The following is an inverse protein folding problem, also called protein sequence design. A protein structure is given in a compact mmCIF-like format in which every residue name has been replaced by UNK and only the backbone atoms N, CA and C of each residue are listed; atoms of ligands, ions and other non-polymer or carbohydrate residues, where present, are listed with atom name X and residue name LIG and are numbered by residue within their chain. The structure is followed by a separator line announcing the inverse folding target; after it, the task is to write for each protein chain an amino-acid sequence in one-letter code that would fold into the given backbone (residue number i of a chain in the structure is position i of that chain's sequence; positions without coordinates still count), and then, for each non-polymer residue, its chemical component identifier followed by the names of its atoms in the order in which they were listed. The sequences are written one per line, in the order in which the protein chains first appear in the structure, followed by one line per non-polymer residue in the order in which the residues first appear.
data_IF_302849367655
#
_entry.id   IF_302849367655
#
_cell.length_a   1.000
_cell.length_b   1.000
_cell.length_c   1.000
_cell.angle_alpha   90.00
_cell.angle_beta   90.00
_cell.angle_gamma   90.00
#
_symmetry.space_group_name_H-M   'P 1'
#
loop_
_entity.id
_entity.type
_entity.pdbx_description
1 polymer ?
#
# COMPACT_ATOMS: atom_id res chain seq x y z
N UNK A 1 -28.08 33.79 -19.49
CA UNK A 1 -28.77 33.85 -18.33
C UNK A 1 -29.36 32.60 -17.94
N UNK A 2 -29.76 31.76 -18.76
CA UNK A 2 -30.13 30.60 -19.14
C UNK A 2 -28.82 29.05 -19.09
N UNK A 3 -28.03 29.32 -19.92
CA UNK A 3 -26.92 28.41 -20.02
C UNK A 3 -26.39 28.40 -18.99
N UNK A 4 -25.87 29.52 -18.18
CA UNK A 4 -25.44 29.78 -17.13
C UNK A 4 -25.82 29.03 -15.96
N UNK A 5 -26.80 28.41 -15.76
CA UNK A 5 -27.64 28.09 -14.72
C UNK A 5 -27.79 26.81 -15.43
N UNK A 6 -27.75 26.09 -16.53
CA UNK A 6 -28.15 24.95 -16.51
C UNK A 6 -26.63 24.36 -16.75
N UNK A 7 -25.64 25.12 -16.97
CA UNK A 7 -23.65 24.43 -17.06
C UNK A 7 -23.90 24.47 -14.95
N UNK A 8 -24.16 25.36 -14.00
CA UNK A 8 -23.88 25.39 -12.99
C UNK A 8 -24.59 24.30 -12.43
N UNK A 9 -26.30 23.97 -12.92
CA UNK A 9 -27.00 22.66 -12.47
C UNK A 9 -25.71 21.08 -13.07
N UNK A 10 -25.48 21.03 -14.04
CA UNK A 10 -24.46 20.02 -14.50
C UNK A 10 -23.67 19.71 -13.62
N UNK A 11 -22.42 20.89 -13.18
CA UNK A 11 -21.64 21.01 -12.64
C UNK A 11 -21.92 20.38 -11.14
N UNK A 12 -22.85 20.97 -10.79
CA UNK A 12 -23.53 20.26 -9.54
C UNK A 12 -23.86 18.60 -9.36
N UNK A 13 -24.61 18.26 -10.53
CA UNK A 13 -24.76 16.41 -10.91
C UNK A 13 -23.59 15.86 -10.66
N UNK A 14 -22.45 16.22 -11.18
CA UNK A 14 -21.31 15.80 -11.83
C UNK A 14 -20.59 15.62 -9.96
N UNK A 15 -20.89 16.69 -9.50
CA UNK A 15 -20.02 16.41 -7.61
C UNK A 15 -20.66 15.30 -7.16
N UNK A 16 -22.15 15.44 -7.07
CA UNK A 16 -22.56 14.26 -6.55
C UNK A 16 -22.17 12.84 -7.04
N UNK A 17 -22.34 12.88 -8.02
CA UNK A 17 -21.64 11.15 -8.65
C UNK A 17 -20.58 10.46 -7.37
N UNK A 18 -20.99 9.52 -7.46
CA UNK A 18 -20.09 8.13 -6.43
C UNK A 18 -18.77 7.89 -7.14
N UNK A 19 -17.91 8.37 -7.06
CA UNK A 19 -16.76 7.75 -8.43
C UNK A 19 -14.88 8.56 -7.84
N UNK A 20 -13.93 8.23 -8.15
CA UNK A 20 -12.83 9.02 -7.77
C UNK A 20 -12.69 10.00 -7.75
N UNK A 21 -13.29 10.86 -8.64
CA UNK A 21 -13.32 12.47 -8.80
C UNK A 21 -14.09 13.25 -7.76
N UNK A 22 -14.48 12.53 -6.84
CA UNK A 22 -15.66 12.97 -5.84
C UNK A 22 -14.93 12.60 -4.67
N UNK A 23 -14.88 11.20 -4.07
CA UNK A 23 -14.25 10.70 -3.31
C UNK A 23 -12.75 11.78 -2.30
N UNK A 24 -12.48 12.63 -2.66
CA UNK A 24 -11.23 13.72 -1.69
C UNK A 24 -10.63 13.04 -1.75
N UNK A 25 -10.09 11.82 -3.44
CA UNK A 25 -8.64 11.33 -3.19
C UNK A 25 -7.72 12.78 -3.46
N UNK A 26 -6.69 13.55 -2.55
CA UNK A 26 -6.30 14.04 -2.65
C UNK A 26 -4.95 13.40 -2.28
N UNK A 27 -4.21 12.98 -3.60
CA UNK A 27 -2.84 12.25 -3.16
C UNK A 27 -0.87 13.26 -3.61
N UNK A 28 -0.37 13.39 -3.28
CA UNK A 28 1.11 14.11 -3.43
C UNK A 28 0.94 13.49 -4.59
N UNK A 29 2.12 13.84 -5.46
CA UNK A 29 2.60 13.56 -7.19
C UNK A 29 3.19 12.49 -6.94
N UNK A 30 3.90 12.50 -5.98
CA UNK A 30 5.22 11.00 -5.31
C UNK A 30 4.54 9.61 -4.96
N UNK A 31 3.21 10.12 -4.21
CA UNK A 31 2.29 9.01 -3.72
C UNK A 31 1.65 8.62 -4.79
N UNK A 32 1.27 9.14 -5.77
CA UNK A 32 0.40 8.39 -7.55
C UNK A 32 1.07 7.73 -8.05
N UNK A 33 2.89 8.21 -8.25
CA UNK A 33 3.70 7.67 -8.97
C UNK A 33 3.72 6.04 -8.01
N UNK A 34 4.06 6.49 -6.83
CA UNK A 34 3.98 5.25 -5.80
C UNK A 34 2.78 3.85 -5.85
N UNK A 35 1.68 4.82 -5.73
CA UNK A 35 0.17 3.84 -6.19
C UNK A 35 0.13 2.97 -7.51
N UNK A 36 0.70 3.80 -8.47
CA UNK A 36 0.86 3.55 -9.93
C UNK A 36 1.32 2.10 -10.11
N UNK A 37 2.59 2.24 -9.76
CA UNK A 37 3.45 0.65 -9.86
C UNK A 37 2.76 -0.38 -8.69
N UNK A 38 2.43 0.16 -7.35
CA UNK A 38 2.09 -1.14 -6.87
C UNK A 38 0.11 -1.47 -7.68
N UNK A 39 0.01 -0.64 -8.21
CA UNK A 39 -1.29 -1.03 -8.76
C UNK A 39 -1.22 -2.51 -9.92
N UNK A 40 -0.11 -1.48 -10.74
CA UNK A 40 0.57 -2.18 -11.69
C UNK A 40 1.13 -3.56 -11.39
N UNK A 41 1.72 -3.86 -10.27
CA UNK A 41 2.19 -4.53 -9.28
C UNK A 41 1.48 -6.19 -9.10
N UNK A 42 -0.43 -5.60 -8.82
CA UNK A 42 -0.76 -6.55 -8.35
C UNK A 42 -1.37 -7.72 -9.65
N UNK A 43 -0.94 -7.30 -10.82
CA UNK A 43 -1.31 -7.68 -12.17
C UNK A 43 -2.63 -8.22 -13.05
N UNK A 44 -2.90 -8.39 -13.97
CA UNK A 44 -4.54 -8.26 -14.80
C UNK A 44 -4.74 -9.78 -14.45
N UNK A 45 -4.01 -10.91 -13.89
CA UNK A 45 -4.42 -12.30 -13.82
C UNK A 45 -5.99 -12.39 -14.07
N UNK A 46 -6.32 -13.78 -15.05
CA UNK A 46 -7.64 -14.36 -14.80
C UNK A 46 -8.25 -14.33 -13.54
N UNK A 47 -9.41 -13.64 -13.08
CA UNK A 47 -10.07 -14.37 -11.80
C UNK A 47 -9.81 -13.21 -11.03
N UNK A 48 -8.89 -11.98 -11.03
CA UNK A 48 -8.70 -11.17 -9.93
C UNK A 48 -10.24 -10.52 -10.20
N UNK A 49 -10.92 -10.14 -8.72
CA UNK A 49 -11.83 -9.51 -8.79
C UNK A 49 -12.35 -8.63 -8.58
N UNK A 50 -11.04 -7.86 -7.87
CA UNK A 50 -10.97 -6.42 -7.68
C UNK A 50 -10.46 -5.62 -9.48
N UNK A 51 -10.34 -6.50 -10.65
CA UNK A 51 -9.51 -6.25 -11.55
C UNK A 51 -10.57 -4.90 -12.58
N UNK A 52 -11.11 -4.57 -12.68
CA UNK A 52 -12.03 -3.38 -13.00
C UNK A 52 -11.82 -2.21 -12.25
N UNK A 53 -11.99 -2.92 -10.64
CA UNK A 53 -12.09 -1.57 -9.83
C UNK A 53 -10.48 -0.84 -9.77
N UNK A 54 -9.36 -1.39 -10.14
CA UNK A 54 -7.86 -1.37 -10.47
C UNK A 54 -7.75 -0.66 -11.51
N UNK A 55 -8.53 -1.36 -12.67
CA UNK A 55 -8.38 -0.39 -13.93
C UNK A 55 -9.15 1.27 -13.09
N UNK A 56 -10.28 1.36 -12.73
CA UNK A 56 -10.84 2.58 -12.76
C UNK A 56 -10.20 3.33 -11.57
N UNK A 57 -8.85 2.95 -10.58
CA UNK A 57 -8.37 3.91 -10.07
C UNK A 57 -6.55 3.86 -10.97
N UNK A 58 -6.52 3.26 -11.42
CA UNK A 58 -5.32 3.83 -12.00
C UNK A 58 -5.84 4.81 -13.52
N UNK A 59 -6.65 4.97 -13.88
CA UNK A 59 -7.30 5.79 -14.73
C UNK A 59 -7.50 6.66 -14.16
N UNK A 60 -7.77 6.91 -13.33
CA UNK A 60 -7.97 8.19 -12.20
C UNK A 60 -6.43 8.98 -11.69
N UNK A 61 -5.54 7.80 -11.72
CA UNK A 61 -3.98 8.35 -11.38
C UNK A 61 -3.40 8.52 -12.60
N UNK A 62 -3.82 8.18 -13.74
CA UNK A 62 -2.96 8.57 -14.77
C UNK A 62 -3.55 9.79 -15.15
N UNK A 63 -5.05 10.30 -15.24
CA UNK A 63 -5.58 11.10 -15.51
C UNK A 63 -4.87 13.15 -14.92
N UNK A 64 -4.90 12.56 -13.29
CA UNK A 64 -4.74 13.12 -12.36
C UNK A 64 -2.47 13.32 -12.35
N UNK A 65 -2.06 12.38 -13.61
CA UNK A 65 -1.15 12.90 -13.65
C UNK A 65 -0.87 13.45 -15.38
N UNK A 66 -1.93 13.91 -15.80
CA UNK A 66 -2.22 14.57 -17.09
C UNK A 66 -2.15 13.64 -18.06
N UNK A 67 -2.39 12.29 -18.06
CA UNK A 67 -2.09 11.08 -19.10
C UNK A 67 -3.25 10.71 -19.39
N UNK A 68 -4.18 11.82 -20.10
CA UNK A 68 -5.21 11.45 -20.26
C UNK A 68 -5.93 10.02 -21.45
N UNK A 69 -5.27 10.23 -22.04
CA UNK A 69 -5.82 8.78 -23.25
C UNK A 69 -5.46 7.56 -22.60
N UNK A 70 -4.03 7.22 -22.05
CA UNK A 70 -4.69 6.27 -20.90
C UNK A 70 -5.01 6.36 -20.00
N UNK A 71 -5.56 7.00 -19.43
CA UNK A 71 -6.44 6.98 -18.42
C UNK A 71 -8.34 6.64 -19.10
N UNK A 72 -8.58 7.28 -20.47
CA UNK A 72 -9.31 6.76 -21.09
C UNK A 72 -9.43 5.48 -21.41
N UNK A 73 -8.66 4.80 -21.82
CA UNK A 73 -8.04 3.39 -22.10
C UNK A 73 -8.27 2.52 -20.89
N UNK A 74 -7.52 2.95 -19.95
CA UNK A 74 -7.72 2.50 -18.38
C UNK A 74 -9.55 2.49 -17.79
N UNK A 75 -9.86 3.17 -18.20
CA UNK A 75 -11.75 3.36 -17.99
C UNK A 75 -12.54 2.19 -18.89
N UNK A 76 -12.02 2.24 -20.03
CA UNK A 76 -12.72 1.63 -20.74
C UNK A 76 -12.23 -0.10 -20.34
N UNK A 77 -11.12 -0.45 -20.27
CA UNK A 77 -10.72 -1.72 -19.68
C UNK A 77 -11.30 -2.19 -18.46
N UNK A 78 -11.81 -1.15 -17.24
CA UNK A 78 -12.14 -1.41 -16.45
C UNK A 78 -14.00 -1.64 -16.53
N UNK A 79 -15.03 -1.12 -17.71
CA UNK A 79 -15.74 -1.65 -17.97
C UNK A 79 -16.03 -3.06 -18.13
N UNK A 80 -14.87 -2.99 -19.56
CA UNK A 80 -14.72 -4.74 -20.04
C UNK A 80 -14.46 -5.83 -18.65
N UNK A 81 -13.48 -5.13 -18.15
CA UNK A 81 -13.20 -6.52 -16.88
C UNK A 81 -14.40 -6.45 -15.67
N UNK A 82 -15.25 -5.53 -15.72
CA UNK A 82 -16.81 -5.64 -15.04
C UNK A 82 -17.22 -6.49 -15.20
N UNK A 83 -17.68 -6.29 -16.76
CA UNK A 83 -18.74 -6.84 -17.68
C UNK A 83 -18.41 -8.65 -17.44
N UNK A 84 -17.47 -8.73 -17.86
CA UNK A 84 -17.10 -10.32 -17.54
C UNK A 84 -16.43 -10.61 -16.50
N UNK A 85 -16.76 -10.14 -15.24
CA UNK A 85 -15.78 -10.60 -13.94
C UNK A 85 -17.81 -10.98 -13.40
N UNK A 86 -18.90 -10.56 -14.14
CA UNK A 86 -20.22 -10.36 -13.53
C UNK A 86 -21.04 -11.30 -14.75
N UNK A 87 -20.52 -11.39 -15.94
CA UNK A 87 -21.13 -11.97 -17.14
C UNK A 87 -22.58 -11.23 -17.34
N UNK A 88 -22.33 -9.89 -17.67
CA UNK A 88 -23.34 -9.42 -18.11
C UNK A 88 -23.19 -7.59 -18.23
N UNK A 89 -23.90 -7.32 -19.66
CA UNK A 89 -23.11 -6.00 -19.98
C UNK A 89 -23.92 -4.82 -18.87
N UNK A 90 -24.60 -5.03 -18.06
CA UNK A 90 -25.24 -3.90 -17.55
C UNK A 90 -25.30 -4.48 -15.97
N UNK A 91 -24.78 -3.35 -15.29
CA UNK A 91 -25.43 -3.49 -13.35
C UNK A 91 -24.85 -2.61 -12.54
N UNK A 92 -25.07 -2.13 -11.55
CA UNK A 92 -24.76 -1.53 -10.53
C UNK A 92 -23.39 -1.72 -10.07
N UNK A 93 -22.27 -2.25 -10.53
CA UNK A 93 -20.75 -2.53 -10.73
C UNK A 93 -20.31 -1.16 -11.50
N UNK A 94 -20.95 -1.07 -12.46
CA UNK A 94 -20.13 0.25 -13.31
C UNK A 94 -20.99 1.49 -12.77
N UNK A 95 -21.40 1.69 -11.91
CA UNK A 95 -22.07 3.43 -11.71
C UNK A 95 -20.58 3.85 -11.42
N UNK A 96 -19.48 3.43 -10.40
CA UNK A 96 -18.19 3.96 -10.57
C UNK A 96 -17.35 4.39 -11.71
N UNK A 97 -17.19 3.67 -12.40
CA UNK A 97 -16.56 3.69 -13.88
C UNK A 97 -17.60 4.58 -14.67
N UNK A 98 -18.72 4.68 -15.07
CA UNK A 98 -19.70 5.65 -15.45
C UNK A 98 -19.38 7.04 -15.12
N UNK A 99 -19.23 7.12 -13.43
CA UNK A 99 -19.18 8.22 -12.99
C UNK A 99 -17.87 8.78 -13.30
N UNK A 100 -17.00 7.87 -13.24
CA UNK A 100 -14.97 8.34 -13.36
C UNK A 100 -14.84 8.97 -15.37
N UNK A 101 -15.79 8.19 -15.92
CA UNK A 101 -15.96 8.92 -17.80
C UNK A 101 -16.50 10.27 -17.47
N UNK A 102 -17.43 10.07 -16.71
CA UNK A 102 -18.45 11.35 -16.86
C UNK A 102 -17.53 12.17 -16.95
N UNK A 103 -16.55 12.25 -15.46
CA UNK A 103 -15.90 13.17 -15.13
C UNK A 103 -14.75 13.69 -16.02
N UNK A 104 -14.03 12.62 -16.86
CA UNK A 104 -12.68 12.61 -17.72
C UNK A 104 -13.51 13.28 -18.70
N UNK A 105 -14.89 13.20 -19.41
CA UNK A 105 -15.09 13.83 -20.13
C UNK A 105 -15.02 15.48 -20.59
N UNK A 106 -16.18 15.40 -19.04
CA UNK A 106 -15.98 16.87 -18.88
C UNK A 106 -14.34 18.00 -18.65
N UNK A 107 -13.52 17.26 -18.13
CA UNK A 107 -12.49 17.74 -17.99
C UNK A 107 -11.84 17.98 -19.47
N UNK A 108 -12.52 17.10 -20.70
CA UNK A 108 -11.51 17.08 -21.64
C UNK A 108 -12.54 17.98 -22.40
N UNK A 109 -13.42 18.72 -21.72
CA UNK A 109 -14.34 19.72 -22.62
C UNK A 109 -15.41 19.23 -23.39
N UNK A 110 -15.06 17.90 -23.42
CA UNK A 110 -16.70 16.79 -24.30
C UNK A 110 -18.29 16.90 -23.22
N UNK A 111 -18.82 17.98 -23.32
CA UNK A 111 -20.18 17.85 -22.69
C UNK A 111 -20.77 17.15 -22.79
N UNK A 112 -20.90 16.83 -24.37
CA UNK A 112 -21.79 15.70 -25.04
C UNK A 112 -21.51 14.27 -24.18
N UNK A 113 -20.45 13.63 -24.03
CA UNK A 113 -20.25 12.51 -23.51
C UNK A 113 -20.37 12.50 -22.31
N UNK A 114 -19.93 13.56 -21.54
CA UNK A 114 -19.57 14.09 -19.97
C UNK A 114 -21.52 13.53 -19.23
N UNK A 115 -22.25 14.40 -20.30
CA UNK A 115 -23.92 14.16 -20.20
C UNK A 115 -24.24 12.69 -20.09
N UNK A 116 -23.85 12.32 -21.73
CA UNK A 116 -24.32 10.92 -21.35
C UNK A 116 -24.29 9.39 -20.40
N UNK A 117 -22.75 9.42 -19.79
CA UNK A 117 -22.64 9.05 -19.44
C UNK A 117 -23.58 9.19 -17.64
N UNK A 118 -23.58 10.56 -17.64
CA UNK A 118 -24.30 11.07 -16.70
C UNK A 118 -25.53 10.32 -16.70
N UNK A 119 -26.36 10.49 -17.61
CA UNK A 119 -27.68 9.89 -17.73
C UNK A 119 -27.55 8.19 -17.92
N UNK A 120 -26.25 7.22 -18.07
CA UNK A 120 -26.28 6.22 -17.82
C UNK A 120 -26.02 6.06 -16.21
N UNK A 121 -25.47 6.73 -15.37
CA UNK A 121 -25.63 6.34 -14.23
C UNK A 121 -26.77 6.55 -13.42
N UNK A 122 -27.63 7.86 -14.00
CA UNK A 122 -28.95 7.92 -13.07
C UNK A 122 -29.72 6.94 -13.48
N UNK A 123 -29.72 6.15 -15.10
CA UNK A 123 -30.39 5.07 -15.46
C UNK A 123 -30.29 4.06 -14.73
N UNK A 124 -28.60 3.79 -14.38
CA UNK A 124 -28.47 2.72 -13.69
C UNK A 124 -29.03 2.48 -12.12
N UNK A 125 -28.66 3.65 -11.22
CA UNK A 125 -29.27 3.82 -9.43
C UNK A 125 -30.65 3.56 -9.74
N UNK A 126 -31.17 4.12 -10.93
CA UNK A 126 -32.80 3.62 -10.67
C UNK A 126 -33.39 2.27 -11.02
N UNK A 127 -32.60 1.89 -11.97
CA UNK A 127 -33.18 0.20 -12.59
C UNK A 127 -32.66 -0.61 -11.28
N UNK A 128 -31.15 -0.51 -10.20
CA UNK A 128 -30.83 -0.95 -9.71
C UNK A 128 -30.65 -0.18 -7.96
N UNK A 129 -31.62 -0.04 -7.26
CA UNK A 129 -31.82 1.11 -6.17
C UNK A 129 -30.84 0.64 -5.18
N UNK A 130 -30.31 1.14 -3.97
CA UNK A 130 -30.11 0.00 -3.11
C UNK A 130 -30.56 -0.30 -2.00
N UNK A 131 -30.21 -1.49 -1.57
CA UNK A 131 -31.09 -2.28 -1.17
C UNK A 131 -31.90 -1.72 0.11
N UNK A 132 -30.90 -0.96 0.74
CA UNK A 132 -31.21 -0.14 1.83
C UNK A 132 -31.57 1.54 1.77
N UNK A 133 -32.71 1.96 2.03
CA UNK A 133 -33.03 3.15 2.03
C UNK A 133 -32.30 4.36 2.67
N UNK A 134 -32.03 4.94 1.37
CA UNK A 134 -30.76 6.52 1.79
C UNK A 134 -29.91 6.11 1.83
N UNK A 135 -29.30 4.51 1.83
CA UNK A 135 -27.82 4.17 1.80
C UNK A 135 -27.11 3.91 0.45
N UNK A 136 -25.73 4.43 0.53
CA UNK A 136 -24.99 3.92 -1.47
C UNK A 136 -25.07 2.44 -1.47
N UNK A 137 -24.92 2.55 -3.10
CA UNK A 137 -25.33 1.23 -3.05
C UNK A 137 -24.10 -0.02 -3.15
N UNK A 138 -24.30 -1.75 -2.42
CA UNK A 138 -23.10 -1.61 -1.96
C UNK A 138 -21.61 -2.39 -2.82
N UNK A 139 -22.23 -2.09 -3.53
CA UNK A 139 -20.69 -2.25 -5.00
C UNK A 139 -19.97 -0.72 -4.59
N UNK A 140 -20.68 0.43 -4.74
CA UNK A 140 -20.41 1.59 -4.59
C UNK A 140 -19.57 1.75 -3.23
N UNK A 141 -20.00 1.16 -1.96
CA UNK A 141 -19.59 1.19 -0.68
C UNK A 141 -18.13 0.38 -0.81
N UNK A 142 -18.25 -0.83 -1.23
CA UNK A 142 -17.18 -1.63 -1.48
C UNK A 142 -15.91 -1.11 -2.56
N UNK A 143 -16.32 -0.78 -3.45
CA UNK A 143 -15.16 0.10 -4.33
C UNK A 143 -14.58 1.30 -3.41
N UNK A 144 -15.50 1.82 -2.93
CA UNK A 144 -15.08 3.25 -2.33
C UNK A 144 -13.96 2.78 -0.89
N UNK A 145 -14.56 1.75 -0.63
CA UNK A 145 -13.62 1.42 0.71
C UNK A 145 -12.42 0.51 0.08
N UNK A 146 -12.76 0.13 -0.79
CA UNK A 146 -11.20 -0.73 -1.49
C UNK A 146 -10.40 0.21 -1.69
N UNK A 147 -10.72 1.47 -2.28
CA UNK A 147 -9.86 2.57 -2.83
C UNK A 147 -9.53 3.36 -1.64
N UNK A 148 -9.99 3.60 -1.00
CA UNK A 148 -10.15 4.32 0.63
C UNK A 148 -8.52 3.69 0.92
N UNK A 149 -8.46 1.94 1.95
CA UNK A 149 -7.64 1.41 2.15
C UNK A 149 -5.84 1.58 1.48
N UNK A 150 -5.76 1.95 0.38
CA UNK A 150 -4.64 2.25 -0.25
C UNK A 150 -4.23 4.16 -0.18
N UNK A 151 -5.15 4.59 0.54
CA UNK A 151 -4.61 6.06 1.31
C UNK A 151 -4.41 6.25 2.34
N UNK A 152 -4.14 5.10 3.27
CA UNK A 152 -3.01 4.97 4.57
C UNK A 152 -3.98 4.69 5.62
N UNK A 153 -3.60 5.58 6.64
CA UNK A 153 -4.12 4.92 8.06
C UNK A 153 -5.28 6.09 8.78
N UNK A 154 -5.07 6.95 8.55
CA UNK A 154 -6.04 8.00 8.71
C UNK A 154 -7.52 7.30 8.00
N UNK A 155 -7.56 7.35 6.33
CA UNK A 155 -8.81 6.62 6.09
C UNK A 155 -9.60 5.16 5.86
N UNK A 156 -8.59 4.15 7.14
CA UNK A 156 -9.21 3.11 7.28
C UNK A 156 -10.33 2.79 8.34
N UNK A 157 -10.41 3.68 8.93
CA UNK A 157 -12.10 3.62 9.87
C UNK A 157 -12.91 3.74 8.92
N UNK A 158 -13.08 4.96 8.32
CA UNK A 158 -13.98 4.86 7.23
C UNK A 158 -14.16 3.64 6.02
N UNK A 159 -13.06 3.56 5.64
CA UNK A 159 -12.99 2.07 4.74
C UNK A 159 -13.61 0.92 5.59
N UNK A 160 -13.25 0.80 6.67
CA UNK A 160 -13.81 -0.16 7.28
C UNK A 160 -15.58 -0.10 7.33
N UNK A 161 -15.92 0.92 8.14
CA UNK A 161 -17.45 1.36 7.77
C UNK A 161 -18.23 0.89 6.65
N UNK A 162 -17.25 1.39 5.09
CA UNK A 162 -18.21 1.24 4.48
C UNK A 162 -17.87 -0.22 3.64
N UNK A 163 -17.08 -1.23 4.36
CA UNK A 163 -16.91 -2.65 4.32
C UNK A 163 -18.01 -3.09 4.73
N UNK A 164 -18.41 -2.66 6.15
CA UNK A 164 -19.23 -3.21 6.52
C UNK A 164 -20.89 -3.07 6.23
N UNK A 165 -21.08 -1.74 5.82
CA UNK A 165 -22.15 -1.24 4.99
C UNK A 165 -22.53 -2.43 3.88
N UNK A 166 -21.19 -2.07 2.80
CA UNK A 166 -21.31 -3.43 1.88
C UNK A 166 -21.81 -4.71 2.64
N UNK A 167 -20.92 -5.38 3.00
CA UNK A 167 -21.45 -6.89 3.40
C UNK A 167 -22.67 -6.60 4.51
N UNK A 168 -23.13 -6.33 5.00
CA UNK A 168 -24.42 -6.08 5.69
C UNK A 168 -25.47 -6.19 4.40
N UNK A 169 -25.34 -5.84 3.06
CA UNK A 169 -26.28 -5.59 2.24
C UNK A 169 -26.06 -6.73 1.41
N UNK A 170 -24.99 -7.10 1.20
CA UNK A 170 -24.93 -8.48 0.28
C UNK A 170 -23.76 -9.27 1.28
N UNK A 171 -24.02 -9.97 1.78
CA UNK A 171 -23.02 -11.06 2.69
C UNK A 171 -22.36 -12.21 2.25
N UNK A 172 -22.94 -12.26 0.91
CA UNK A 172 -22.24 -13.72 -0.13
C UNK A 172 -20.90 -13.21 -0.78
N UNK A 173 -21.13 -12.15 -0.66
CA UNK A 173 -19.84 -11.09 -1.42
C UNK A 173 -18.33 -11.51 -0.19
N UNK A 174 -17.98 -12.89 -0.80
CA UNK A 174 -16.50 -13.13 -0.16
C UNK A 174 -15.26 -12.50 -0.10
N UNK A 175 -15.36 -11.69 -1.57
CA UNK A 175 -14.05 -10.50 -1.60
C UNK A 175 -14.41 -9.44 -1.12
N UNK A 176 -15.56 -9.15 -0.65
CA UNK A 176 -15.57 -7.64 0.80
C UNK A 176 -15.18 -7.79 1.91
N UNK A 177 -15.87 -9.12 2.50
CA UNK A 177 -15.00 -9.64 3.39
C UNK A 177 -13.66 -10.04 3.53
N UNK A 178 -12.63 -10.91 2.49
CA UNK A 178 -11.19 -10.76 2.36
C UNK A 178 -10.91 -9.20 2.51
N UNK A 179 -11.61 -8.20 1.66
CA UNK A 179 -10.91 -7.28 2.07
C UNK A 179 -10.74 -6.31 3.14
N UNK A 180 -12.13 -6.90 3.87
CA UNK A 180 -12.23 -6.15 5.36
C UNK A 180 -11.53 -6.38 5.89
N UNK A 181 -11.34 -7.97 6.79
CA UNK A 181 -10.40 -8.01 7.49
C UNK A 181 -8.64 -8.08 7.37
N UNK A 182 -8.56 -8.07 5.95
CA UNK A 182 -7.00 -7.86 5.28
C UNK A 182 -6.83 -5.84 5.76
N UNK A 183 -8.36 -4.96 5.69
CA UNK A 183 -7.45 -3.71 6.26
C UNK A 183 -7.85 -4.12 7.61
N UNK A 184 -8.10 -4.72 8.46
CA UNK A 184 -7.70 -4.83 10.42
C UNK A 184 -6.78 -5.17 10.38
N UNK A 185 -5.82 -5.89 9.74
CA UNK A 185 -4.54 -7.07 10.10
C UNK A 185 -3.44 -5.68 9.61
N UNK A 186 -4.07 -4.62 8.70
CA UNK A 186 -2.73 -3.72 8.50
C UNK A 186 -3.13 -2.51 9.17
N UNK A 187 -4.15 -2.43 10.00
CA UNK A 187 -4.25 -1.29 11.10
C UNK A 187 -3.49 -1.67 12.32
N UNK A 188 -3.11 -3.22 12.49
CA UNK A 188 -2.32 -3.87 13.71
C UNK A 188 -0.78 -4.33 13.34
N UNK A 189 -0.67 -3.37 11.81
CA UNK A 189 0.76 -4.21 11.15
C UNK A 189 1.74 -4.15 11.74
N UNK A 190 1.99 -3.34 12.65
CA UNK A 190 2.98 -2.96 13.45
C UNK A 190 2.87 -3.02 14.87
N UNK A 191 1.87 -3.48 15.01
CA UNK A 191 1.36 -4.02 16.27
C UNK A 191 2.36 -5.63 16.73
N UNK A 192 3.02 -5.70 17.91
CA UNK A 192 3.27 -7.07 18.48
C UNK A 192 2.27 -7.95 18.55
N UNK A 193 1.29 -7.69 19.20
CA UNK A 193 -0.05 -8.37 19.90
C UNK A 193 -0.73 -8.81 18.46
N UNK A 194 -0.23 -8.39 17.68
CA UNK A 194 -1.44 -7.95 16.08
C UNK A 194 -2.98 -7.97 16.34
N UNK A 195 -3.70 -8.61 15.55
CA UNK A 195 -5.38 -8.63 15.69
C UNK A 195 -5.86 -9.04 16.68
N UNK A 196 -7.04 -8.03 17.21
CA UNK A 196 -7.79 -8.83 18.49
C UNK A 196 -8.26 -10.19 18.31
N UNK A 197 -8.87 -11.17 19.00
CA UNK A 197 -9.31 -12.13 19.01
C UNK A 197 -10.38 -12.29 18.00
N UNK A 198 -10.95 -11.20 17.90
CA UNK A 198 -12.62 -11.20 17.58
C UNK A 198 -12.52 -10.96 16.06
N UNK A 199 -11.47 -9.98 15.59
CA UNK A 199 -10.89 -10.00 14.17
C UNK A 199 -10.32 -11.02 13.66
N UNK A 200 -9.12 -11.85 14.74
CA UNK A 200 -8.60 -13.46 14.02
C UNK A 200 -9.77 -14.00 13.70
N UNK A 201 -10.95 -14.36 14.52
CA UNK A 201 -12.47 -15.58 14.00
C UNK A 201 -12.72 -14.83 13.14
N UNK A 202 -12.62 -13.56 12.61
CA UNK A 202 -12.98 -13.22 11.25
C UNK A 202 -12.46 -13.39 10.39
N UNK A 203 -11.35 -13.03 10.43
CA UNK A 203 -10.05 -13.39 9.38
C UNK A 203 -10.32 -15.04 8.79
N UNK A 204 -9.91 -15.87 10.03
CA UNK A 204 -10.44 -17.58 9.57
C UNK A 204 -11.31 -17.49 9.14
N UNK A 205 -13.06 -17.01 9.39
CA UNK A 205 -13.90 -17.65 8.69
C UNK A 205 -13.76 -16.51 7.17
N UNK A 206 -13.42 -15.62 6.65
CA UNK A 206 -13.13 -15.26 5.84
C UNK A 206 -12.05 -15.93 5.06
N UNK A 207 -11.13 -16.70 5.43
CA UNK A 207 -9.97 -17.73 4.51
C UNK A 207 -11.33 -18.45 4.12
N UNK A 208 -11.67 -19.45 4.94
CA UNK A 208 -12.65 -20.41 4.91
C UNK A 208 -13.58 -20.31 3.69
N UNK A 209 -14.26 -18.97 3.65
CA UNK A 209 -15.11 -18.59 2.59
C UNK A 209 -14.50 -18.69 1.27
N UNK A 210 -13.17 -18.07 1.09
CA UNK A 210 -12.03 -17.80 0.13
C UNK A 210 -10.76 -18.46 0.10
N UNK A 211 -11.08 -19.68 -0.02
CA UNK A 211 -9.59 -20.76 0.18
C UNK A 211 -8.63 -20.28 -0.88
N UNK A 212 -8.95 -19.58 -2.36
CA UNK A 212 -8.11 -19.25 -3.06
C UNK A 212 -7.37 -17.89 -3.11
N UNK A 213 -7.91 -17.40 -1.95
CA UNK A 213 -7.43 -15.96 -1.32
C UNK A 213 -5.76 -16.40 -0.32
N UNK A 214 -4.81 -16.81 -1.46
CA UNK A 214 -3.87 -16.94 -0.92
C UNK A 214 -2.81 -15.81 0.23
N UNK A 215 -3.00 -14.24 -0.50
CA UNK A 215 -2.91 -13.59 0.02
C UNK A 215 -3.27 -13.23 1.82
N UNK A 216 -4.57 -13.51 2.17
CA UNK A 216 -5.38 -14.26 2.62
C UNK A 216 -4.52 -14.86 4.25
N UNK A 217 -4.69 -16.27 3.32
CA UNK A 217 -3.78 -17.36 3.88
C UNK A 217 -2.43 -16.52 4.42
N UNK A 218 -1.84 -16.00 4.00
CA UNK A 218 -0.89 -15.77 4.22
C UNK A 218 -0.55 -14.65 5.34
N UNK A 219 -1.12 -13.41 5.30
CA UNK A 219 -1.57 -12.77 6.41
C UNK A 219 -2.09 -13.40 7.77
N UNK A 220 -2.97 -14.72 7.66
CA UNK A 220 -3.72 -15.06 8.58
C UNK A 220 -2.85 -16.03 9.71
N UNK A 221 -1.96 -16.43 8.54
CA UNK A 221 -0.68 -17.67 9.50
C UNK A 221 0.31 -16.50 9.78
N UNK A 222 0.43 -15.23 9.39
CA UNK A 222 1.24 -14.17 10.28
C UNK A 222 0.53 -13.85 11.67
N UNK A 223 -0.52 -13.72 11.41
CA UNK A 223 -1.46 -13.56 13.16
C UNK A 223 -1.17 -14.66 13.84
N UNK A 224 -1.46 -16.04 13.23
CA UNK A 224 -1.81 -16.76 14.30
C UNK A 224 0.34 -17.12 15.17
N UNK A 225 0.97 -16.99 14.33
CA UNK A 225 2.11 -16.88 14.43
C UNK A 225 2.70 -15.96 15.56
N UNK A 226 1.97 -14.42 15.44
CA UNK A 226 2.30 -13.74 16.51
C UNK A 226 1.31 -14.08 17.63
N UNK A 227 0.74 -14.91 17.68
CA UNK A 227 0.21 -15.81 19.15
C UNK A 227 0.98 -16.71 19.38
N UNK A 228 2.26 -16.56 18.95
CA UNK A 228 2.91 -18.08 19.20
C UNK A 228 2.45 -19.69 18.49
N UNK A 229 1.72 -19.26 17.69
CA UNK A 229 1.02 -20.66 17.24
C UNK A 229 2.41 -21.25 15.92
N UNK A 230 2.53 -22.74 16.01
CA UNK A 230 3.23 -23.16 14.76
C UNK A 230 2.59 -23.50 13.70
N UNK A 231 3.41 -23.20 12.67
CA UNK A 231 2.83 -22.40 11.23
C UNK A 231 3.21 -22.81 10.06
N UNK A 232 4.38 -23.46 10.62
CA UNK A 232 5.64 -24.11 9.68
C UNK A 232 5.02 -24.83 8.29
N UNK A 233 4.38 -25.73 8.66
CA UNK A 233 4.02 -26.47 7.56
C UNK A 233 2.84 -26.25 7.00
N UNK A 234 2.09 -25.06 7.74
CA UNK A 234 1.42 -24.28 6.55
C UNK A 234 1.84 -23.74 5.72
N UNK A 235 2.58 -23.08 6.13
CA UNK A 235 3.59 -22.06 5.28
C UNK A 235 4.25 -22.48 4.06
N UNK A 236 4.30 -23.36 4.12
CA UNK A 236 5.28 -24.91 3.51
C UNK A 236 4.19 -24.92 2.88
N UNK A 237 2.83 -25.36 2.61
CA UNK A 237 2.05 -25.79 2.02
C UNK A 237 1.50 -24.62 0.78
N UNK A 238 1.15 -23.44 1.90
CA UNK A 238 1.28 -22.10 1.04
C UNK A 238 2.10 -21.85 0.10
N UNK A 239 3.15 -21.80 0.52
CA UNK A 239 4.73 -21.74 -0.41
C UNK A 239 4.61 -22.13 -2.04
N UNK A 240 4.11 -23.21 -1.50
CA UNK A 240 3.70 -24.08 -2.13
C UNK A 240 2.87 -23.75 -3.72
N UNK A 241 1.47 -23.65 -2.96
CA UNK A 241 0.45 -23.09 -3.60
C UNK A 241 0.60 -21.44 -4.28
N UNK A 242 1.47 -20.72 -3.46
CA UNK A 242 1.78 -18.79 -4.48
C UNK A 242 2.99 -19.65 -5.57
N UNK A 243 3.51 -20.30 -5.27
CA UNK A 243 4.65 -20.51 -6.92
C UNK A 243 4.21 -21.05 -7.57
N UNK A 244 2.72 -21.98 -7.29
CA UNK A 244 2.29 -22.44 -8.93
C UNK A 244 1.79 -21.36 -9.54
N UNK A 245 1.37 -20.10 -9.29
CA UNK A 245 0.56 -19.25 -10.18
C UNK A 245 1.63 -18.70 -10.35
N UNK A 246 1.18 -17.48 -11.06
CA UNK A 246 2.11 -16.63 -11.34
C UNK A 246 2.15 -15.31 -10.12
N UNK A 247 3.24 -14.78 -9.75
CA UNK A 247 3.73 -14.06 -8.76
C UNK A 247 3.42 -12.58 -8.92
N UNK A 248 2.84 -12.11 -8.32
CA UNK A 248 2.35 -10.79 -8.17
C UNK A 248 2.09 -10.23 -6.45
N UNK A 249 1.95 -8.73 -6.60
CA UNK A 249 2.01 -7.92 -5.21
C UNK A 249 0.98 -8.72 -4.68
N UNK A 250 -0.79 -8.92 -4.95
CA UNK A 250 -1.76 -9.58 -4.43
C UNK A 250 -1.76 -11.34 -4.26
N UNK A 251 -0.45 -11.76 -5.16
CA UNK A 251 -0.75 -13.30 -4.69
C UNK A 251 -0.50 -13.93 -2.89
N UNK A 252 0.13 -13.27 -2.25
CA UNK A 252 0.48 -13.69 -1.20
C UNK A 252 2.30 -13.74 -0.82
N UNK A 253 2.90 -13.39 -1.93
CA UNK A 253 4.44 -13.87 -1.81
C UNK A 253 5.40 -13.22 -0.67
N UNK A 254 4.86 -11.93 -0.73
CA UNK A 254 5.63 -10.85 0.13
C UNK A 254 4.74 -10.74 1.85
N UNK A 255 3.64 -11.21 2.53
CA UNK A 255 3.10 -11.36 3.62
C UNK A 255 4.08 -12.74 3.75
N UNK A 256 3.92 -14.14 2.97
CA UNK A 256 4.60 -15.26 3.24
C UNK A 256 5.60 -14.91 3.53
N UNK A 257 6.76 -14.46 2.73
CA UNK A 257 8.60 -14.37 2.51
C UNK A 257 8.44 -13.39 4.42
N UNK A 258 7.59 -12.67 4.42
CA UNK A 258 8.08 -11.72 6.21
C UNK A 258 7.64 -12.86 7.13
N UNK A 259 6.40 -13.94 6.80
CA UNK A 259 5.81 -14.86 7.92
C UNK A 259 7.14 -15.67 8.36
N UNK A 260 8.10 -16.03 7.15
CA UNK A 260 9.23 -16.14 7.42
C UNK A 260 10.24 -16.15 7.61
N UNK A 261 10.53 -15.21 7.00
CA UNK A 261 11.58 -14.07 7.96
C UNK A 261 11.59 -13.84 9.45
N UNK A 262 10.28 -13.87 10.02
CA UNK A 262 10.52 -13.13 11.28
C UNK A 262 9.74 -14.47 12.14
N UNK A 263 9.13 -15.58 12.04
CA UNK A 263 8.83 -16.56 12.82
C UNK A 263 9.25 -17.82 12.26
N UNK A 264 9.85 -18.05 11.20
CA UNK A 264 10.46 -19.67 11.06
C UNK A 264 12.05 -19.17 10.76
N UNK A 265 12.29 -18.97 9.52
CA UNK A 265 14.18 -18.80 8.72
C UNK A 265 13.92 -17.63 8.26
N UNK A 266 14.74 -16.47 8.07
CA UNK A 266 14.70 -15.89 7.36
C UNK A 266 15.76 -16.25 6.05
N UNK A 267 16.76 -17.83 6.45
CA UNK A 267 17.82 -17.69 5.33
C UNK A 267 16.55 -18.83 4.60
N UNK A 268 15.64 -19.69 4.78
CA UNK A 268 14.60 -19.96 4.24
C UNK A 268 13.81 -19.21 3.39
N UNK A 269 13.57 -17.81 3.72
CA UNK A 269 12.68 -16.63 3.41
C UNK A 269 13.22 -16.71 2.38
N UNK A 270 14.97 -16.27 2.16
CA UNK A 270 16.25 -15.91 1.06
C UNK A 270 15.43 -16.97 -0.19
N UNK A 271 15.81 -18.12 0.40
CA UNK A 271 16.26 -19.50 -0.81
C UNK A 271 14.57 -19.93 -1.49
N UNK A 272 13.70 -19.72 -0.69
CA UNK A 272 12.31 -19.82 -1.52
C UNK A 272 12.30 -18.29 -2.21
N UNK A 273 12.70 -16.93 -1.79
CA UNK A 273 12.58 -16.31 -2.86
C UNK A 273 13.92 -15.82 -3.94
N UNK A 274 14.66 -16.26 -4.09
CA UNK A 274 15.55 -17.24 -4.81
C UNK A 274 14.86 -17.81 -5.98
N UNK A 275 13.83 -19.31 -5.33
CA UNK A 275 13.99 -20.15 -6.00
C UNK A 275 12.71 -19.31 -6.93
N UNK A 276 11.96 -18.89 -6.52
CA UNK A 276 11.14 -18.36 -6.91
C UNK A 276 11.68 -17.46 -8.50
N UNK A 277 12.77 -16.44 -8.12
CA UNK A 277 13.41 -15.76 -9.40
C UNK A 277 13.64 -16.45 -9.96
N UNK A 278 14.18 -17.18 -9.95
CA UNK A 278 14.90 -18.10 -10.94
C UNK A 278 14.28 -18.85 -11.98
N UNK A 279 12.75 -19.46 -11.49
CA UNK A 279 11.36 -19.95 -12.42
C UNK A 279 10.88 -18.70 -13.29
N UNK A 280 10.93 -17.19 -13.03
CA UNK A 280 10.34 -16.37 -13.14
C UNK A 280 11.30 -14.49 -12.89
N UNK A 281 12.26 -15.07 -14.05
CA UNK A 281 13.32 -14.31 -14.06
C UNK A 281 12.65 -12.84 -14.38
N UNK A 282 11.74 -12.08 -15.05
CA UNK A 282 11.18 -11.14 -15.47
C UNK A 282 10.32 -10.32 -14.61
N UNK A 283 9.80 -10.89 -13.90
CA UNK A 283 9.02 -11.02 -12.84
C UNK A 283 9.72 -9.16 -12.05
N UNK A 284 9.41 -8.28 -11.78
CA UNK A 284 9.82 -6.93 -11.33
C UNK A 284 9.47 -7.25 -9.80
N UNK A 285 8.19 -7.24 -9.59
CA UNK A 285 7.76 -7.17 -8.05
C UNK A 285 8.93 -8.46 -7.68
N UNK A 286 8.55 -9.71 -7.90
CA UNK A 286 9.77 -10.46 -7.10
C UNK A 286 11.20 -10.21 -6.59
N UNK A 287 11.88 -9.53 -8.02
CA UNK A 287 13.11 -9.20 -7.74
C UNK A 287 12.94 -8.13 -6.48
N UNK A 288 11.68 -7.21 -6.66
CA UNK A 288 11.59 -6.40 -5.44
C UNK A 288 11.57 -6.75 -3.70
N UNK A 289 10.98 -8.19 -3.81
CA UNK A 289 10.83 -9.14 -2.79
C UNK A 289 12.36 -9.93 -2.30
N UNK A 290 12.72 -10.68 -3.34
CA UNK A 290 14.35 -10.83 -3.13
C UNK A 290 15.12 -9.87 -2.32
N UNK A 291 14.80 -8.77 -2.74
CA UNK A 291 15.73 -7.45 -2.37
C UNK A 291 15.72 -6.99 -1.31
N UNK A 292 14.47 -7.61 -0.73
CA UNK A 292 13.73 -6.97 0.75
C UNK A 292 14.15 -8.15 1.56
N UNK A 293 13.77 -9.63 1.24
CA UNK A 293 14.44 -10.45 2.35
C UNK A 293 16.35 -10.39 2.47
N UNK A 294 17.01 -10.21 1.72
CA UNK A 294 18.46 -9.47 2.05
C UNK A 294 18.53 -8.44 2.47
N UNK A 295 18.15 -7.16 2.50
CA UNK A 295 17.53 -6.90 3.24
C UNK A 295 17.51 -6.70 4.82
N UNK A 296 16.49 -7.66 4.63
CA UNK A 296 16.18 -8.04 6.14
C UNK A 296 17.42 -8.95 7.10
N UNK A 297 18.00 -10.02 6.45
CA UNK A 297 18.89 -10.76 6.79
C UNK A 297 20.20 -9.87 7.02
N UNK A 298 20.98 -8.89 6.03
CA UNK A 298 21.85 -7.84 6.07
C UNK A 298 21.77 -6.80 7.60
N UNK A 299 20.29 -6.64 7.42
CA UNK A 299 20.29 -5.27 8.80
C UNK A 299 20.07 -5.80 9.94
N UNK A 300 19.37 -6.65 9.93
CA UNK A 300 18.53 -7.77 11.16
C UNK A 300 18.91 -8.53 11.88
N UNK A 301 20.10 -9.15 11.56
CA UNK A 301 19.94 -10.95 11.60
C UNK A 301 21.61 -10.40 11.99
N UNK A 302 22.63 -9.97 12.59
CA UNK A 302 23.79 -9.91 12.97
C UNK A 302 24.75 -10.73 13.15
N UNK A 303 24.13 -11.76 13.93
CA UNK A 303 24.27 -13.34 14.65
C UNK A 303 24.73 -14.24 13.68
N UNK A 304 23.82 -14.31 12.58
CA UNK A 304 24.31 -15.04 11.14
C UNK A 304 25.04 -14.36 10.23
N UNK A 305 26.72 -14.50 10.25
CA UNK A 305 27.07 -14.10 9.34
C UNK A 305 26.77 -14.20 7.83
N UNK A 306 27.06 -13.07 7.31
CA UNK A 306 26.36 -12.93 6.04
C UNK A 306 27.08 -14.24 4.92
N UNK A 307 26.41 -15.15 4.36
CA UNK A 307 27.27 -15.81 3.18
C UNK A 307 27.86 -14.65 2.28
N UNK A 308 29.24 -15.43 2.08
CA UNK A 308 30.47 -14.71 0.86
C UNK A 308 29.34 -14.67 -0.65
N UNK A 309 29.58 -13.17 -0.45
CA UNK A 309 28.66 -12.45 -2.38
C UNK A 309 27.65 -11.84 -1.50
N UNK A 310 26.67 -12.30 -0.52
CA UNK A 310 25.36 -12.10 -0.33
C UNK A 310 25.36 -10.53 0.00
N UNK A 311 25.96 -9.61 0.11
CA UNK A 311 26.00 -8.16 0.13
C UNK A 311 25.69 -7.57 -1.47
N UNK A 312 26.90 -8.27 -2.06
CA UNK A 312 26.58 -7.74 -3.65
C UNK A 312 25.46 -8.67 -4.30
N UNK A 313 25.20 -9.56 -3.73
CA UNK A 313 23.96 -9.96 -4.42
C UNK A 313 22.72 -9.15 -4.21
N UNK A 314 22.42 -8.62 -2.72
CA UNK A 314 21.81 -7.32 -2.47
C UNK A 314 21.74 -6.50 -3.09
N UNK A 315 23.09 -5.69 -3.19
CA UNK A 315 22.94 -4.65 -3.80
C UNK A 315 22.94 -4.92 -5.37
N UNK A 316 23.46 -4.87 -6.30
CA UNK A 316 22.96 -6.13 -7.48
C UNK A 316 21.43 -5.47 -7.51
N UNK A 317 20.48 -6.94 -6.70
CA UNK A 317 19.08 -6.35 -6.47
C UNK A 317 18.09 -4.96 -6.62
N UNK A 318 19.32 -4.76 -5.54
CA UNK A 318 18.29 -3.38 -5.26
C UNK A 318 18.64 -2.10 -6.52
N UNK A 319 19.86 -2.20 -6.97
CA UNK A 319 20.24 -1.46 -8.15
C UNK A 319 18.96 -1.83 -9.27
N UNK A 320 19.30 -3.10 -9.83
CA UNK A 320 18.10 -3.11 -10.94
C UNK A 320 16.40 -2.96 -10.37
N UNK A 321 15.99 -3.30 -8.84
CA UNK A 321 15.15 -2.92 -8.82
C UNK A 321 14.42 -1.49 -8.49
N UNK A 322 15.89 -0.45 -8.41
CA UNK A 322 15.86 1.05 -8.56
C UNK A 322 15.43 1.34 -10.12
N UNK A 323 16.08 0.64 -11.08
CA UNK A 323 16.30 0.65 -12.98
C UNK A 323 14.16 0.44 -13.04
N UNK A 324 13.90 -0.72 -12.65
CA UNK A 324 12.12 -0.90 -12.84
C UNK A 324 11.43 0.05 -12.19
N UNK A 325 11.93 0.51 -10.94
CA UNK A 325 10.63 1.73 -10.11
C UNK A 325 11.05 2.98 -10.53
N UNK A 326 11.56 3.45 -11.95
CA UNK A 326 11.63 5.20 -11.94
C UNK A 326 11.60 6.39 -10.58
N UNK A 327 10.20 6.36 -10.88
CA UNK A 327 9.56 6.92 -10.18
C UNK A 327 8.77 6.90 -8.72
N UNK A 328 8.89 5.34 -8.28
CA UNK A 328 8.75 5.49 -7.09
C UNK A 328 10.17 4.28 -6.39
N UNK A 329 11.05 4.88 -6.72
CA UNK A 329 12.20 3.52 -6.50
C UNK A 329 12.60 4.77 -4.97
N UNK A 330 12.10 5.81 -4.31
CA UNK A 330 12.92 6.58 -3.40
C UNK A 330 13.20 5.79 -2.16
N UNK A 331 12.29 5.00 -1.37
CA UNK A 331 12.51 4.09 -0.10
C UNK A 331 13.82 3.17 -0.83
N UNK A 332 13.77 2.51 -1.81
CA UNK A 332 14.47 1.61 -2.42
C UNK A 332 16.52 1.83 -2.68
N UNK A 333 16.18 3.51 -2.77
CA UNK A 333 17.52 4.28 -2.45
C UNK A 333 18.08 4.30 -1.30
N UNK A 334 17.19 4.76 -0.10
CA UNK A 334 17.41 4.20 1.18
C UNK A 334 18.18 2.87 1.69
N UNK A 335 16.97 1.86 1.08
CA UNK A 335 17.17 0.52 1.41
C UNK A 335 18.66 -0.19 0.74
N UNK A 336 19.04 1.27 -0.28
CA UNK A 336 20.27 0.88 -0.92
C UNK A 336 21.54 1.22 -0.12
N UNK A 337 21.28 2.73 0.30
CA UNK A 337 22.06 3.23 1.35
C UNK A 337 22.61 2.47 2.53
N UNK A 338 20.94 1.55 3.07
CA UNK A 338 21.32 0.89 4.04
C UNK A 338 22.26 -0.22 4.03
N UNK A 339 22.05 -0.89 3.15
CA UNK A 339 22.90 -2.29 2.50
C UNK A 339 24.03 -2.20 2.69
N UNK A 340 24.44 -0.58 1.48
CA UNK A 340 25.75 -0.24 1.65
C UNK A 340 26.62 -0.09 2.64
N UNK A 341 25.87 0.49 3.80
CA UNK A 341 26.52 0.83 5.68
C UNK A 341 27.48 -0.23 5.94
N UNK A 342 27.15 -1.78 5.51
CA UNK A 342 27.28 -2.64 5.92
C UNK A 342 28.50 -3.50 4.67
N UNK A 343 29.13 -2.60 3.77
CA UNK A 343 30.08 -2.84 2.89
C UNK A 343 31.33 -1.81 2.52
N UNK A 344 30.54 -0.99 2.25
CA UNK A 344 31.30 0.28 1.25
C UNK A 344 30.83 1.28 2.19
N UNK A 345 31.24 1.86 3.23
CA UNK A 345 30.74 3.21 3.86
C UNK A 345 30.90 4.18 3.46
N UNK A 346 31.52 4.42 1.90
CA UNK A 346 31.51 5.64 1.76
C UNK A 346 30.39 6.02 0.39
N UNK A 347 30.32 4.86 -0.44
CA UNK A 347 29.39 4.71 -1.21
C UNK A 347 27.43 4.69 -0.41
N UNK A 348 27.81 4.18 0.92
CA UNK A 348 26.25 4.71 1.95
C UNK A 348 26.30 6.33 1.71
N UNK A 349 27.53 6.60 2.50
CA UNK A 349 27.60 8.65 2.86
C UNK A 349 26.56 9.02 1.23
N UNK A 350 27.69 8.72 0.45
CA UNK A 350 27.55 9.54 -0.66
C UNK A 350 25.71 9.39 -1.07
N UNK A 351 25.10 8.63 -1.15
CA UNK A 351 23.81 8.10 -1.81
C UNK A 351 23.23 9.15 -0.46
N UNK A 352 23.00 8.69 0.82
CA UNK A 352 22.48 9.38 1.61
C UNK A 352 22.56 10.91 1.76
N UNK A 353 23.80 11.51 1.28
CA UNK A 353 23.92 12.87 1.27
C UNK A 353 23.20 13.31 -0.39
N UNK A 354 23.18 12.94 -0.84
CA UNK A 354 22.26 12.71 -2.55
C UNK A 354 20.92 12.98 -2.12
N UNK A 355 20.74 12.02 -1.64
CA UNK A 355 18.92 12.12 -1.30
C UNK A 355 18.95 13.23 -0.31
N UNK A 356 19.75 13.64 0.69
CA UNK A 356 19.35 14.99 1.70
C UNK A 356 19.74 15.99 1.04
N UNK A 357 20.01 16.11 -0.21
CA UNK A 357 19.36 17.60 -0.68
C UNK A 357 18.48 17.61 -1.78
N UNK A 358 17.86 16.41 -1.70
CA UNK A 358 16.40 16.45 -2.73
C UNK A 358 15.24 17.16 -2.41
N UNK A 359 14.45 18.07 -2.56
CA UNK A 359 13.35 18.49 -2.09
C UNK A 359 12.26 17.07 -2.59
N UNK A 360 11.98 17.03 -1.50
CA UNK A 360 11.35 15.47 -1.17
C UNK A 360 9.63 16.10 -0.73
N UNK A 361 8.95 15.64 -0.65
CA UNK A 361 7.21 15.78 -0.08
C UNK A 361 7.59 15.41 1.73
N UNK A 362 6.75 15.94 2.27
CA UNK A 362 6.61 15.91 4.25
C UNK A 362 7.03 14.45 4.80
N UNK A 363 5.98 13.78 3.59
CA UNK A 363 5.87 12.36 4.05
C UNK A 363 7.23 11.51 3.64
N UNK A 364 8.26 11.66 2.54
CA UNK A 364 8.95 11.33 2.19
C UNK A 364 10.37 11.72 3.07
N UNK A 365 10.29 13.38 3.56
CA UNK A 365 11.74 13.77 4.46
C UNK A 365 11.49 13.08 5.52
N UNK A 366 10.22 12.71 6.15
CA UNK A 366 10.36 11.49 7.65
C UNK A 366 11.13 10.17 7.31
N UNK A 367 10.53 9.48 6.61
CA UNK A 367 11.39 8.41 5.86
C UNK A 367 12.46 9.03 5.90
N UNK A 368 13.09 9.85 5.36
CA UNK A 368 15.13 9.68 5.10
C UNK A 368 15.21 9.92 6.05
N UNK A 369 14.93 11.43 6.78
CA UNK A 369 15.51 11.59 8.45
C UNK A 369 15.32 10.65 9.59
N UNK A 370 14.18 9.73 9.53
CA UNK A 370 14.01 8.79 10.31
C UNK A 370 15.31 7.36 10.02
N UNK A 371 15.63 7.14 8.81
CA UNK A 371 16.02 6.15 8.66
C UNK A 371 17.62 6.68 8.61
N UNK A 372 18.03 7.87 8.10
CA UNK A 372 19.44 8.28 8.21
C UNK A 372 20.29 8.67 9.87
N UNK A 373 18.66 9.05 10.54
CA UNK A 373 19.25 9.00 12.52
C UNK A 373 19.48 7.65 12.78
N UNK A 374 18.57 6.49 12.06
CA UNK A 374 19.34 4.78 12.52
C UNK A 374 20.29 4.56 12.18
N UNK A 375 20.86 4.90 10.26
CA UNK A 375 22.41 5.08 10.39
C UNK A 375 23.33 5.56 10.93
N UNK A 376 23.33 6.82 11.45
CA UNK A 376 23.72 7.60 12.00
C UNK A 376 24.51 7.07 13.07
N UNK A 377 23.33 6.44 13.84
CA UNK A 377 23.60 5.79 15.39
C UNK A 377 24.04 4.76 15.17
N UNK A 378 23.32 3.61 14.16
CA UNK A 378 24.41 2.46 14.47
C UNK A 378 25.38 1.90 13.30
N UNK A 379 25.84 2.48 12.58
CA UNK A 379 26.91 2.83 11.87
C UNK A 379 27.63 3.32 11.86
N UNK A 380 27.62 4.60 12.75
CA UNK A 380 28.64 5.96 12.67
C UNK A 380 29.13 6.28 13.71
N UNK A 381 28.19 5.50 14.86
CA UNK A 381 28.25 6.15 16.30
C UNK A 381 28.26 7.33 16.65
N UNK A 382 27.83 8.23 15.74
CA UNK A 382 27.06 9.70 16.08
C UNK A 382 25.53 9.55 16.47
N UNK A 383 25.70 9.65 17.90
CA UNK A 383 24.68 9.53 18.92
C UNK A 383 23.89 11.46 19.09
N UNK A 384 24.76 11.94 18.29
CA UNK A 384 23.82 13.49 18.38
C UNK A 384 23.59 13.54 17.34
N UNK A 385 24.03 13.70 15.74
CA UNK A 385 23.32 13.77 14.34
C UNK A 385 22.27 12.93 14.57
N UNK A 386 22.41 11.43 15.08
CA UNK A 386 20.79 10.87 15.01
C UNK A 386 19.84 11.28 15.75
N UNK A 387 20.14 11.52 17.00
CA UNK A 387 19.09 13.03 17.48
C UNK A 387 18.73 13.68 16.96
N UNK A 388 19.34 14.89 16.59
CA UNK A 388 18.90 16.00 15.11
C UNK A 388 17.95 15.86 14.32
N UNK A 389 18.06 14.84 13.75
CA UNK A 389 17.44 13.95 12.91
C UNK A 389 16.62 13.10 13.10
N UNK A 390 16.11 12.54 13.80
CA UNK A 390 14.83 12.06 14.61
C UNK A 390 14.02 13.28 14.85
N UNK A 391 14.50 14.47 15.49
CA UNK A 391 13.88 15.28 16.13
C UNK A 391 13.44 15.94 14.52
N UNK A 392 14.37 16.19 13.75
CA UNK A 392 13.88 16.73 12.22
C UNK A 392 12.47 15.95 11.42
N UNK A 393 12.58 14.89 12.05
CA UNK A 393 11.64 13.72 11.42
C UNK A 393 10.09 13.98 12.30
N UNK A 394 10.87 13.75 13.49
CA UNK A 394 9.14 14.25 14.47
C UNK A 394 8.53 15.57 14.23
N UNK A 395 9.14 17.00 14.06
CA UNK A 395 8.69 18.27 13.71
C UNK A 395 7.86 18.41 12.22
N UNK A 396 8.11 17.41 11.10
CA UNK A 396 6.96 17.45 10.45
C UNK A 396 5.81 16.65 10.76
N UNK A 397 4.60 17.50 10.82
CA UNK A 397 3.09 17.47 11.57
C UNK A 397 2.45 16.12 10.48
N UNK A 398 3.03 16.18 9.71
CA UNK A 398 2.17 14.50 8.71
C UNK A 398 2.63 13.07 9.35
N UNK A 399 1.51 12.77 9.95
CA UNK A 399 0.81 11.85 10.80
C UNK A 399 1.70 10.52 9.91
N UNK A 400 2.93 9.76 10.25
CA UNK A 400 2.98 8.56 9.63
C UNK A 400 4.06 7.55 11.06
N UNK A 401 3.83 6.47 10.85
CA UNK A 401 4.87 5.52 11.20
C UNK A 401 6.33 6.32 11.61
N UNK A 402 6.70 6.70 10.91
CA UNK A 402 8.52 7.11 10.84
C UNK A 402 8.60 8.01 11.58
N UNK A 403 7.34 8.97 11.93
CA UNK A 403 6.93 10.28 12.65
C UNK A 403 7.19 9.71 14.26
N UNK A 404 6.36 8.86 14.23
CA UNK A 404 5.98 7.75 15.87
C UNK A 404 7.14 7.10 16.21
N UNK A 405 8.08 6.41 15.23
CA UNK A 405 9.30 6.02 15.31
C UNK A 405 10.08 6.70 15.52
N UNK A 406 10.45 7.99 15.38
CA UNK A 406 11.21 9.06 15.86
C UNK A 406 10.62 9.29 17.01
N UNK A 407 9.94 9.79 17.52
CA UNK A 407 9.83 10.29 18.90
C UNK A 407 9.32 9.08 19.73
N UNK A 408 9.15 8.00 19.57
CA UNK A 408 9.94 6.44 20.32
C UNK A 408 11.07 6.36 20.58
N UNK A 409 12.30 6.83 19.19
CA UNK A 409 13.60 6.78 19.26
C UNK A 409 14.04 7.81 20.56
N UNK A 410 13.46 9.05 20.58
CA UNK A 410 13.71 9.98 21.31
C UNK A 410 13.24 9.83 22.59
N UNK A 411 12.23 9.25 23.04
CA UNK A 411 11.70 8.84 24.41
C UNK A 411 12.71 7.95 24.88
N UNK A 412 12.96 6.55 24.08
CA UNK A 412 14.10 5.85 24.40
C UNK A 412 15.82 6.87 24.92
N UNK A 413 15.86 7.28 24.00
CA UNK A 413 17.34 7.90 24.36
C UNK A 413 17.43 8.75 25.25
N UNK A 414 16.01 9.54 25.34
CA UNK A 414 15.88 10.54 27.16
C UNK A 414 16.02 9.74 28.12
N UNK A 415 15.36 7.98 28.23
CA UNK A 415 15.40 7.43 29.67
C UNK A 415 16.80 6.61 30.04
N UNK A 416 17.93 6.34 28.72
CA UNK A 416 18.76 5.79 28.19
C UNK A 416 20.24 6.25 29.11
N UNK A 417 20.02 7.88 28.71
CA UNK A 417 20.99 8.74 29.00
C UNK A 417 21.31 9.18 30.26
N UNK A 418 22.80 8.95 30.76
CA UNK A 418 23.10 9.39 31.44
C UNK A 418 24.29 10.88 31.66
N UNK A 419 23.61 12.00 30.42
CA UNK A 419 24.14 13.01 30.22
C UNK A 419 22.93 14.12 30.20
N UNK A 420 22.76 14.66 31.19
CA UNK A 420 21.63 15.32 31.32
C UNK A 420 21.26 17.02 30.49
N UNK A 421 22.24 17.50 30.30
CA UNK A 421 22.35 18.28 28.77
C UNK A 421 21.11 17.86 27.83
N UNK A 422 21.20 16.62 27.20
CA UNK A 422 20.37 16.01 26.09
C UNK A 422 19.14 15.74 26.60
N UNK A 423 19.37 14.77 28.06
CA UNK A 423 17.99 14.85 28.00
C UNK A 423 17.23 15.68 28.18
N UNK A 424 17.45 16.92 28.60
CA UNK A 424 16.73 18.11 28.93
C UNK A 424 15.96 18.56 27.42
N UNK A 425 17.04 18.80 26.49
CA UNK A 425 16.65 19.16 24.96
C UNK A 425 15.88 18.33 24.37
N UNK A 426 16.02 17.03 24.41
CA UNK A 426 14.82 16.43 23.88
C UNK A 426 13.43 16.42 24.65
N UNK A 427 13.37 16.43 25.88
CA UNK A 427 12.11 17.29 26.78
C UNK A 427 11.35 18.14 26.64
N UNK A 428 11.93 19.14 26.31
CA UNK A 428 11.73 20.74 25.95
C UNK A 428 11.22 20.58 24.21
N UNK A 429 12.09 19.98 24.05
CA UNK A 429 11.52 19.37 22.48
C UNK A 429 9.92 19.01 22.31
N UNK A 430 10.00 17.56 23.12
CA UNK A 430 8.71 16.64 23.28
C UNK A 430 7.55 17.38 23.59
N UNK A 431 8.10 17.79 24.44
CA UNK A 431 6.99 19.19 24.74
C UNK A 431 6.90 20.22 24.35
N UNK A 432 7.44 20.71 23.51
CA UNK A 432 6.67 22.09 22.22
C UNK A 432 6.19 20.83 21.08
N UNK A 433 5.77 19.90 21.17
CA UNK A 433 4.95 19.04 19.87
C UNK A 433 3.77 18.25 19.89
N UNK A 434 3.09 19.17 21.28
CA UNK A 434 2.14 19.28 21.98
C UNK A 434 1.36 17.22 21.95
N UNK A 435 2.11 16.57 21.95
CA UNK A 435 1.82 15.00 21.36
C UNK A 435 0.79 14.55 22.56
#
# INVERSE_FOLDING_TARGET
MSASKSQRNFESKLKDLQCHFTWALDPEKSRLLRLKDKLEDIGTEKGNRWLGHIYNLRGFIEHKLGLNEEAKSLFQKATEALNELRKADEGPWLVVNYGNLAWLHHHLGDQAESQAYLSKVDALMEKYPSPSQGELHPEICAERAWTLIKFGKKVQPQAADLFKKAIRMQPDRVEWNASYVLGLARASKHSESGVDASSLKKMERAKNQNPNNLYLAAVYLTQLAKKGQKVEDEAQKLASQILRNPVSSYSGIKPLLRLYTKYISVDEAIDLAEDALKKHPDERYLKRCVALCYKWKILFFRESRPRPGMTERAISLHREVISLYPNSSFVKKIDLASVYAKSDKAKSEAIFQKLLRRDLEPADKQVLYNRFAKHLYCDKQDHQGAMQFHMRAASITVESFFRDDSIEALRRTKDTTKWNRRSKEIEEFLAKLKL
#
